data_IF_986384036138
#
_entry.id   IF_986384036138
#
_cell.length_a   1.000
_cell.length_b   1.000
_cell.length_c   1.000
_cell.angle_alpha   90.00
_cell.angle_beta   90.00
_cell.angle_gamma   90.00
#
_symmetry.space_group_name_H-M   'P 1'
#
loop_
_entity.id
_entity.type
_entity.pdbx_description
1 polymer ?
#
# COMPACT_ATOMS: atom_id res chain seq x y z
N UNK A 1 24.09 5.05 -9.14
CA UNK A 1 23.51 3.33 -8.44
C UNK A 1 23.07 4.24 -6.77
N UNK A 2 21.33 3.74 -6.90
CA UNK A 2 20.77 3.87 -5.94
C UNK A 2 20.85 2.74 -4.51
N UNK A 3 20.88 2.75 -3.45
CA UNK A 3 20.74 2.02 -2.36
C UNK A 3 19.89 2.00 -1.68
N UNK A 4 18.96 0.89 -1.96
CA UNK A 4 17.56 0.58 -1.60
C UNK A 4 17.21 -0.37 -0.43
N UNK A 5 16.44 -0.20 0.11
CA UNK A 5 16.17 -1.11 1.42
C UNK A 5 14.90 -1.04 2.66
N UNK A 6 14.58 -1.93 3.40
CA UNK A 6 13.61 -1.62 3.82
C UNK A 6 13.97 -2.27 5.47
N UNK A 7 12.43 -2.46 5.70
CA UNK A 7 12.32 -2.82 7.26
C UNK A 7 12.42 -2.14 8.40
N UNK A 8 12.70 -0.57 8.40
CA UNK A 8 12.92 0.01 10.11
C UNK A 8 11.61 0.17 10.08
N UNK A 9 11.93 0.86 11.96
CA UNK A 9 10.42 0.85 12.31
C UNK A 9 10.50 1.77 13.25
N UNK A 10 10.52 2.93 13.35
CA UNK A 10 10.59 4.17 13.95
C UNK A 10 9.99 3.77 15.56
N UNK A 11 9.15 2.81 15.87
CA UNK A 11 8.82 2.64 17.18
C UNK A 11 9.34 1.53 17.90
N UNK A 12 9.93 0.61 17.44
CA UNK A 12 11.18 -0.21 18.02
C UNK A 12 12.67 0.39 18.03
N UNK A 13 12.82 1.82 17.97
CA UNK A 13 14.22 2.33 17.99
C UNK A 13 13.90 2.99 19.81
N UNK A 14 14.94 2.97 20.27
CA UNK A 14 15.33 3.73 21.74
C UNK A 14 15.25 5.03 22.01
N UNK A 15 15.56 5.52 20.21
CA UNK A 15 15.61 6.86 20.19
C UNK A 15 15.20 7.21 18.58
N UNK A 16 13.96 7.12 18.43
CA UNK A 16 13.22 7.67 17.06
C UNK A 16 14.29 8.63 15.82
N UNK A 17 14.79 9.72 16.99
CA UNK A 17 15.48 10.69 16.07
C UNK A 17 16.95 10.07 15.34
N UNK A 18 17.28 9.08 15.94
CA UNK A 18 18.16 8.45 15.33
C UNK A 18 18.41 8.19 14.29
N UNK A 19 17.44 7.71 13.75
CA UNK A 19 17.36 6.96 12.53
C UNK A 19 16.55 8.48 11.67
N UNK A 20 17.59 9.12 10.98
CA UNK A 20 17.61 10.12 10.31
C UNK A 20 18.27 10.34 8.92
N UNK A 21 17.68 11.60 8.51
CA UNK A 21 18.31 11.96 6.90
C UNK A 21 19.76 12.34 7.51
N UNK A 22 20.37 12.86 8.26
CA UNK A 22 21.41 13.21 8.85
C UNK A 22 22.41 12.14 8.70
N UNK A 23 21.88 11.09 10.12
CA UNK A 23 22.26 9.93 9.86
C UNK A 23 23.06 9.44 8.23
N UNK A 24 21.74 9.14 7.50
CA UNK A 24 21.93 8.82 5.88
C UNK A 24 23.55 9.53 5.29
N UNK A 25 23.54 10.81 5.24
CA UNK A 25 24.15 11.62 4.94
C UNK A 25 25.33 11.58 5.39
N UNK A 26 25.35 11.34 6.43
CA UNK A 26 26.61 10.61 7.04
C UNK A 26 27.47 9.40 7.16
N UNK A 27 26.63 8.16 6.24
CA UNK A 27 26.93 6.84 5.99
C UNK A 27 27.44 7.24 4.37
N UNK A 28 26.26 7.88 3.58
CA UNK A 28 26.39 7.72 2.52
C UNK A 28 25.91 9.43 1.41
N UNK A 29 27.40 9.77 1.53
CA UNK A 29 27.06 11.31 1.32
C UNK A 29 27.02 11.28 -0.36
N UNK A 30 27.44 10.68 -0.86
CA UNK A 30 27.61 10.99 -2.87
C UNK A 30 26.93 9.31 -3.26
N UNK A 31 25.64 8.78 -2.56
CA UNK A 31 24.91 7.87 -2.97
C UNK A 31 23.74 8.25 -2.52
N UNK A 32 22.77 8.59 -3.50
CA UNK A 32 21.03 8.33 -3.05
C UNK A 32 20.55 7.27 -2.34
N UNK A 33 19.78 7.43 -1.16
CA UNK A 33 19.68 6.32 -0.31
C UNK A 33 17.74 6.40 -0.02
N UNK A 34 17.19 5.46 -0.70
CA UNK A 34 15.90 5.41 0.07
C UNK A 34 15.75 3.43 0.29
N UNK A 35 14.99 4.10 1.77
CA UNK A 35 14.62 2.89 2.60
C UNK A 35 13.22 2.75 2.80
N UNK A 36 12.36 1.83 2.65
CA UNK A 36 10.92 1.83 3.00
C UNK A 36 10.59 1.29 3.83
N UNK A 37 9.94 1.58 5.27
CA UNK A 37 9.15 1.11 6.71
C UNK A 37 8.84 0.13 6.47
N UNK A 38 9.30 -0.86 7.96
CA UNK A 38 8.58 -2.17 7.95
C UNK A 38 6.74 -2.66 7.15
N UNK A 39 6.29 -1.25 7.91
CA UNK A 39 4.43 -1.22 7.10
C UNK A 39 4.40 -0.86 5.50
N UNK A 40 5.32 -0.40 5.10
CA UNK A 40 5.29 -0.01 3.45
C UNK A 40 4.35 1.34 3.57
N UNK A 41 4.69 2.35 4.42
CA UNK A 41 3.35 3.64 4.66
C UNK A 41 4.44 4.65 4.55
N UNK A 42 5.98 4.46 5.07
CA UNK A 42 7.09 5.69 4.96
C UNK A 42 8.02 5.15 4.27
N UNK A 43 9.09 6.26 3.55
CA UNK A 43 9.83 5.96 3.33
C UNK A 43 11.01 7.04 3.26
N UNK A 44 12.28 6.80 4.00
CA UNK A 44 13.59 7.30 4.99
C UNK A 44 14.54 7.51 3.59
N UNK A 45 14.64 9.02 3.17
CA UNK A 45 15.53 9.47 2.14
C UNK A 45 17.01 9.98 2.78
N UNK A 46 18.03 9.83 2.01
CA UNK A 46 18.60 11.38 2.22
C UNK A 46 19.00 12.63 1.25
N UNK A 47 19.78 13.62 1.89
CA UNK A 47 19.12 14.57 1.17
C UNK A 47 19.94 14.71 0.05
N UNK A 48 20.97 13.69 -0.63
CA UNK A 48 20.62 13.48 -2.06
C UNK A 48 19.47 12.64 -3.31
N UNK A 49 18.76 11.48 -2.09
CA UNK A 49 17.63 11.33 -2.69
C UNK A 49 16.78 12.14 -2.98
N UNK A 50 16.53 13.36 -2.25
CA UNK A 50 15.33 14.40 -1.91
C UNK A 50 15.67 15.37 -3.15
N UNK A 51 17.15 15.48 -3.19
CA UNK A 51 17.75 16.73 -4.07
C UNK A 51 17.27 16.14 -5.57
N UNK A 52 17.73 14.69 -5.82
CA UNK A 52 17.54 14.29 -7.37
C UNK A 52 15.98 14.31 -7.32
N UNK A 53 14.83 13.84 -6.78
CA UNK A 53 13.52 14.36 -6.66
C UNK A 53 12.97 15.64 -6.83
N UNK A 54 13.78 16.40 -6.67
CA UNK A 54 13.39 18.11 -6.33
C UNK A 54 12.50 18.56 -5.14
N UNK A 55 13.00 17.45 -3.94
CA UNK A 55 11.81 18.30 -2.87
C UNK A 55 13.01 18.94 -1.97
N UNK A 56 12.29 19.74 -1.75
CA UNK A 56 12.88 20.45 -0.42
C UNK A 56 11.93 21.39 0.31
N UNK A 57 12.36 22.14 1.37
CA UNK A 57 11.48 22.47 2.46
C UNK A 57 10.21 23.38 2.43
N UNK A 58 10.36 23.54 0.93
CA UNK A 58 9.01 24.48 0.31
C UNK A 58 8.02 23.85 -0.50
N UNK A 59 8.61 22.44 -0.39
CA UNK A 59 7.79 21.52 -1.77
C UNK A 59 6.04 21.12 -0.72
N UNK A 60 5.30 21.31 -1.62
CA UNK A 60 3.72 21.32 -1.04
C UNK A 60 3.82 19.64 -0.68
N UNK A 61 3.04 19.25 0.29
CA UNK A 61 2.55 17.99 0.38
C UNK A 61 1.58 17.62 -0.70
N UNK A 62 1.81 16.12 -1.44
CA UNK A 62 1.06 16.23 -2.04
C UNK A 62 -0.70 15.56 -1.88
N UNK A 63 -1.45 15.42 -2.12
CA UNK A 63 -2.68 14.85 -2.34
C UNK A 63 -2.57 13.53 -1.52
N UNK A 64 -3.37 13.30 -0.36
CA UNK A 64 -3.21 11.86 0.40
C UNK A 64 -1.75 11.58 1.25
N UNK A 65 -0.64 12.31 0.56
CA UNK A 65 0.68 12.19 1.33
C UNK A 65 1.22 13.21 2.47
N UNK A 66 2.25 13.25 3.11
CA UNK A 66 2.90 14.40 4.01
C UNK A 66 4.37 14.15 3.54
N UNK A 67 4.97 14.85 3.42
CA UNK A 67 6.64 15.39 3.78
C UNK A 67 6.83 15.84 5.13
N UNK A 68 7.41 14.99 5.89
CA UNK A 68 7.71 15.66 6.85
C UNK A 68 8.83 16.61 7.59
N UNK A 69 8.41 17.42 8.54
CA UNK A 69 9.57 18.49 9.01
C UNK A 69 9.58 18.58 10.11
N UNK A 70 10.77 18.71 10.91
CA UNK A 70 10.88 19.05 11.92
C UNK A 70 10.21 20.33 12.59
N UNK A 71 10.28 20.48 13.90
CA UNK A 71 9.84 21.27 14.53
C UNK A 71 10.54 22.94 14.59
N UNK A 72 11.48 22.69 13.52
CA UNK A 72 12.06 24.14 12.76
C UNK A 72 12.24 24.36 11.47
N UNK A 73 11.24 23.19 10.71
CA UNK A 73 10.91 23.77 9.66
C UNK A 73 12.19 22.81 8.73
N UNK A 74 12.46 22.20 9.12
CA UNK A 74 13.81 21.05 8.22
C UNK A 74 13.17 19.72 7.92
N UNK A 75 13.66 19.87 6.99
CA UNK A 75 13.07 17.93 6.00
C UNK A 75 13.40 17.28 7.39
N UNK A 76 13.06 16.10 7.42
CA UNK A 76 13.41 15.00 8.68
C UNK A 76 14.10 13.74 7.54
N UNK A 77 13.79 13.64 6.29
CA UNK A 77 14.02 12.81 5.01
C UNK A 77 13.07 11.60 5.15
N UNK A 78 11.58 11.59 6.24
CA UNK A 78 10.67 10.66 6.10
C UNK A 78 9.49 11.44 5.01
N UNK A 79 8.88 10.65 4.20
CA UNK A 79 7.81 11.20 3.33
C UNK A 79 6.60 9.32 3.73
N UNK A 80 5.80 10.12 3.89
CA UNK A 80 3.99 9.72 3.75
C UNK A 80 3.53 8.97 2.92
N UNK A 81 2.95 7.76 3.09
CA UNK A 81 2.04 8.04 2.33
C UNK A 81 2.39 7.89 0.39
N UNK A 82 1.42 8.89 -0.14
CA UNK A 82 1.77 9.46 -1.52
C UNK A 82 3.07 10.13 -1.62
N UNK A 83 3.20 10.73 -0.88
CA UNK A 83 5.11 11.61 -0.88
C UNK A 83 5.81 10.59 -1.05
N UNK A 84 5.59 9.00 -0.70
CA UNK A 84 6.70 8.16 -1.17
C UNK A 84 7.06 8.04 -2.69
N UNK A 85 5.84 8.59 -3.29
CA UNK A 85 5.54 8.05 -5.00
C UNK A 85 6.75 9.09 -5.73
N UNK A 86 7.06 10.27 -4.86
CA UNK A 86 7.72 11.28 -5.36
C UNK A 86 9.25 10.92 -6.01
N UNK A 87 9.37 9.97 -5.07
CA UNK A 87 11.00 9.07 -5.30
C UNK A 87 11.05 8.44 -6.32
N UNK A 88 9.99 7.79 -6.73
CA UNK A 88 10.03 5.96 -7.50
C UNK A 88 10.70 6.46 -8.68
N UNK A 89 10.00 7.47 -9.38
CA UNK A 89 10.36 8.26 -11.09
C UNK A 89 11.99 7.96 -11.22
N UNK A 90 12.80 8.09 -10.35
CA UNK A 90 14.26 8.40 -9.95
C UNK A 90 15.00 7.10 -9.51
N UNK A 91 14.35 6.21 -9.00
CA UNK A 91 14.62 4.85 -8.65
C UNK A 91 15.13 4.08 -9.99
N UNK A 92 16.43 3.74 -10.02
CA UNK A 92 16.79 2.70 -11.34
C UNK A 92 17.10 1.49 -10.83
N UNK A 93 15.74 0.83 -11.04
CA UNK A 93 16.07 -0.92 -10.78
C UNK A 93 16.86 -1.91 -11.56
N UNK A 94 16.97 -3.12 -11.25
CA UNK A 94 17.52 -3.78 -11.78
C UNK A 94 17.24 -4.46 -13.46
N UNK A 95 18.20 -4.76 -14.14
CA UNK A 95 17.74 -5.26 -15.19
C UNK A 95 16.81 -6.28 -15.02
N UNK A 96 15.35 -6.58 -16.43
CA UNK A 96 14.37 -7.69 -16.11
C UNK A 96 15.14 -8.90 -15.71
N UNK A 97 15.92 -9.65 -16.31
CA UNK A 97 16.46 -10.98 -15.94
C UNK A 97 17.29 -11.35 -14.19
N UNK A 98 17.69 -9.77 -13.92
CA UNK A 98 18.35 -10.02 -12.48
C UNK A 98 16.85 -10.00 -11.77
N UNK A 99 15.55 -9.02 -12.00
CA UNK A 99 14.62 -9.67 -11.34
C UNK A 99 13.59 -10.86 -11.35
N UNK A 100 13.64 -11.67 -12.60
CA UNK A 100 13.01 -12.82 -13.15
C UNK A 100 14.16 -14.32 -12.05
N UNK A 101 15.06 -13.85 -12.46
CA UNK A 101 16.31 -14.60 -11.44
C UNK A 101 15.75 -14.77 -9.46
N UNK A 102 15.56 -13.12 -9.31
CA UNK A 102 14.93 -13.21 -7.68
C UNK A 102 13.53 -13.46 -7.61
N UNK A 103 12.67 -13.27 -8.35
CA UNK A 103 11.45 -13.81 -8.29
C UNK A 103 11.76 -16.02 -8.03
N UNK A 104 12.55 -16.14 -9.11
CA UNK A 104 12.39 -17.82 -8.84
C UNK A 104 13.14 -17.76 -7.63
N UNK A 105 13.96 -17.65 -7.42
CA UNK A 105 14.84 -18.05 -6.07
C UNK A 105 13.96 -17.53 -4.53
N UNK A 106 12.88 -16.85 -4.66
CA UNK A 106 12.25 -16.34 -3.70
C UNK A 106 11.23 -17.55 -3.73
N UNK A 107 10.44 -17.69 -4.75
CA UNK A 107 9.68 -19.15 -4.82
C UNK A 107 10.11 -20.29 -4.59
N UNK A 108 10.88 -20.61 -4.97
CA UNK A 108 11.70 -21.66 -4.22
C UNK A 108 12.27 -21.35 -2.19
N UNK A 109 12.59 -20.38 -2.32
CA UNK A 109 13.12 -20.54 -0.82
C UNK A 109 11.47 -20.21 0.26
N UNK A 110 10.14 -20.20 -0.58
CA UNK A 110 8.56 -19.97 0.10
C UNK A 110 8.15 -21.57 0.33
N UNK A 111 8.46 -21.92 -1.25
CA UNK A 111 7.80 -23.92 -1.52
C UNK A 111 7.66 -24.50 -0.33
N UNK A 112 9.20 -25.41 0.39
CA UNK A 112 9.59 -25.64 1.64
C UNK A 112 8.73 -25.33 2.85
N UNK A 113 8.21 -23.70 2.67
CA UNK A 113 7.35 -23.17 4.06
C UNK A 113 5.35 -23.73 3.77
N UNK A 114 5.58 -24.47 2.73
CA UNK A 114 3.98 -24.49 2.28
C UNK A 114 3.08 -23.56 1.49
N UNK A 115 3.96 -22.46 1.23
CA UNK A 115 3.69 -21.49 0.39
C UNK A 115 3.27 -21.84 -1.09
N UNK A 116 2.35 -22.40 -1.85
CA UNK A 116 2.00 -22.42 -3.18
C UNK A 116 1.48 -21.06 -4.01
N UNK A 117 1.12 -20.19 -3.41
CA UNK A 117 0.55 -19.10 -4.31
C UNK A 117 0.28 -17.89 -3.34
N UNK A 118 0.00 -16.45 -3.96
CA UNK A 118 -0.42 -15.34 -3.12
C UNK A 118 -1.37 -14.41 -3.88
N UNK A 119 -1.80 -13.19 -3.26
CA UNK A 119 -2.22 -12.32 -3.83
C UNK A 119 -1.36 -11.32 -3.99
N UNK A 120 -0.71 -11.00 -4.76
CA UNK A 120 0.45 -9.61 -5.67
C UNK A 120 -0.62 -8.42 -5.80
N UNK A 121 -0.30 -7.37 -5.00
CA UNK A 121 -0.60 -5.72 -5.13
C UNK A 121 0.68 -5.26 -5.77
N UNK A 122 0.80 -5.34 -7.12
CA UNK A 122 1.92 -4.63 -8.05
C UNK A 122 1.61 -4.21 -8.65
N UNK A 123 2.41 -2.97 -9.45
CA UNK A 123 2.49 -2.76 -10.65
C UNK A 123 2.41 -3.63 -11.94
N UNK A 124 1.88 -3.25 -12.98
CA UNK A 124 1.90 -4.01 -14.30
C UNK A 124 2.93 -4.57 -14.57
N UNK A 125 4.16 -3.55 -14.31
CA UNK A 125 5.66 -4.08 -14.82
C UNK A 125 5.51 -5.20 -13.97
N UNK A 126 5.57 -5.51 -12.51
CA UNK A 126 5.81 -6.80 -11.64
C UNK A 126 4.90 -7.52 -12.11
N UNK A 127 3.65 -7.72 -12.45
CA UNK A 127 2.81 -8.79 -12.90
C UNK A 127 3.50 -9.32 -14.00
N UNK A 128 4.57 -8.83 -15.20
CA UNK A 128 4.70 -9.24 -16.30
C UNK A 128 5.77 -9.47 -16.31
N UNK A 129 6.83 -9.09 -15.11
CA UNK A 129 8.09 -10.24 -14.43
C UNK A 129 7.60 -11.58 -13.69
N UNK A 130 6.86 -11.65 -13.39
CA UNK A 130 6.28 -12.73 -12.98
C UNK A 130 5.39 -13.52 -13.91
N UNK A 131 4.76 -13.70 -14.58
CA UNK A 131 3.93 -14.12 -15.83
C UNK A 131 5.32 -14.82 -16.87
N UNK A 132 6.83 -13.76 -17.38
CA UNK A 132 8.02 -14.47 -17.51
C UNK A 132 8.34 -15.31 -16.70
N UNK A 133 8.99 -15.19 -15.58
CA UNK A 133 9.43 -16.19 -14.59
C UNK A 133 8.70 -17.57 -14.79
N UNK A 134 7.26 -17.19 -14.34
CA UNK A 134 6.19 -18.61 -14.69
C UNK A 134 6.57 -19.50 -16.24
N UNK A 135 6.74 -18.53 -17.11
CA UNK A 135 6.90 -19.28 -18.70
C UNK A 135 8.10 -19.74 -18.55
N UNK A 136 9.24 -19.27 -18.30
CA UNK A 136 11.07 -19.58 -18.35
C UNK A 136 11.36 -20.35 -16.86
N UNK A 137 11.05 -20.46 -15.96
CA UNK A 137 11.90 -20.87 -14.92
C UNK A 137 10.52 -22.01 -13.95
N UNK A 138 9.63 -21.46 -12.98
CA UNK A 138 9.07 -21.48 -11.91
C UNK A 138 7.70 -21.12 -12.02
N UNK A 139 6.93 -22.52 -12.17
CA UNK A 139 5.14 -22.71 -12.08
C UNK A 139 5.13 -22.14 -10.59
N UNK A 140 4.09 -21.05 -10.05
CA UNK A 140 3.32 -20.40 -8.66
C UNK A 140 2.09 -20.03 -9.18
N UNK A 141 1.67 -19.95 -7.84
CA UNK A 141 0.69 -19.55 -8.36
C UNK A 141 -0.02 -17.87 -7.74
N UNK A 142 -0.55 -16.70 -8.70
CA UNK A 142 -0.36 -15.72 -7.96
C UNK A 142 -2.07 -14.87 -8.37
N UNK A 143 -2.84 -14.55 -7.55
CA UNK A 143 -3.74 -13.41 -8.43
C UNK A 143 -3.42 -11.89 -7.97
N UNK A 144 -3.28 -11.36 -9.21
CA UNK A 144 -2.53 -10.29 -9.69
C UNK A 144 -3.84 -8.87 -9.16
N UNK A 145 -4.04 -7.90 -8.21
CA UNK A 145 -4.72 -6.60 -7.97
C UNK A 145 -3.43 -5.44 -8.44
N UNK A 146 -3.84 -5.06 -9.36
CA UNK A 146 -3.55 -3.42 -10.06
C UNK A 146 -4.35 -2.52 -9.59
N UNK A 147 -2.74 -1.39 -9.52
CA UNK A 147 -3.24 0.08 -9.00
C UNK A 147 -4.01 0.99 -9.84
N UNK A 148 -4.47 2.16 -10.07
CA UNK A 148 -5.14 2.67 -10.44
C UNK A 148 -4.52 3.34 -11.89
N UNK A 149 -3.14 3.24 -11.60
CA UNK A 149 -2.10 3.74 -13.02
C UNK A 149 -2.28 2.74 -14.37
N UNK A 150 -2.53 1.62 -13.84
CA UNK A 150 -2.80 0.22 -14.88
C UNK A 150 -3.75 0.25 -15.26
N UNK A 151 -4.93 0.96 -14.72
CA UNK A 151 -6.35 0.59 -14.86
C UNK A 151 -6.76 0.65 -16.41
N UNK A 152 -6.02 1.86 -17.28
CA UNK A 152 -6.59 1.64 -18.56
C UNK A 152 -5.67 0.54 -19.58
N UNK A 153 -5.04 -0.01 -19.23
CA UNK A 153 -4.07 -1.10 -19.80
C UNK A 153 -4.77 -2.20 -19.40
N UNK A 154 -5.07 -2.38 -18.60
CA UNK A 154 -6.54 -3.34 -17.82
C UNK A 154 -7.36 -3.68 -19.22
N UNK A 155 -8.20 -2.70 -18.82
CA UNK A 155 -9.09 -2.41 -19.81
C UNK A 155 -9.05 -2.90 -20.94
N UNK A 156 -8.22 -2.42 -21.76
CA UNK A 156 -7.45 -2.95 -22.96
C UNK A 156 -6.72 -4.37 -23.34
N UNK A 157 -6.93 -5.00 -22.36
CA UNK A 157 -6.55 -6.33 -21.92
C UNK A 157 -7.91 -7.47 -22.02
N UNK A 158 -9.13 -6.61 -21.82
CA UNK A 158 -10.42 -7.05 -21.74
C UNK A 158 -10.86 -8.06 -20.61
N UNK A 159 -9.51 -8.35 -19.64
CA UNK A 159 -9.81 -9.61 -18.75
C UNK A 159 -10.69 -8.92 -17.95
N UNK A 160 -11.17 -10.08 -17.05
CA UNK A 160 -11.98 -9.35 -16.00
C UNK A 160 -11.81 -10.12 -14.56
N UNK A 161 -12.14 -9.47 -13.57
CA UNK A 161 -11.89 -10.39 -11.98
C UNK A 161 -12.23 -11.86 -11.95
N UNK A 162 -11.29 -12.13 -11.56
CA UNK A 162 -10.91 -13.78 -11.57
C UNK A 162 -10.85 -14.83 -13.09
N UNK A 163 -10.89 -14.11 -13.73
CA UNK A 163 -10.35 -14.58 -15.28
C UNK A 163 -8.97 -15.13 -14.97
N UNK A 164 -8.45 -15.76 -16.20
CA UNK A 164 -7.30 -16.78 -16.10
C UNK A 164 -7.03 -17.77 -16.28
N UNK A 165 -5.81 -18.28 -15.85
CA UNK A 165 -5.60 -19.60 -15.92
C UNK A 165 -5.58 -20.47 -14.36
N UNK A 166 -4.80 -22.00 -14.33
CA UNK A 166 -4.52 -22.48 -13.07
C UNK A 166 -3.48 -21.64 -12.45
N UNK A 167 -2.49 -20.78 -12.88
CA UNK A 167 -1.17 -20.05 -12.01
C UNK A 167 -1.40 -18.66 -11.87
N UNK A 168 -2.57 -17.83 -12.71
CA UNK A 168 -2.41 -16.41 -12.80
C UNK A 168 -4.08 -16.17 -12.68
N UNK A 169 -4.40 -15.57 -12.22
CA UNK A 169 -5.79 -14.67 -11.76
C UNK A 169 -5.70 -13.23 -11.80
N UNK A 170 -6.73 -12.59 -12.44
CA UNK A 170 -6.84 -10.95 -12.14
C UNK A 170 -7.62 -11.11 -11.37
N UNK A 171 -7.15 -10.42 -10.22
CA UNK A 171 -7.79 -10.23 -9.03
C UNK A 171 -8.82 -8.74 -8.95
N UNK A 172 -8.22 -7.40 -9.02
CA UNK A 172 -9.08 -6.53 -9.07
C UNK A 172 -8.49 -4.84 -9.10
N UNK A 173 -9.47 -4.28 -9.03
CA UNK A 173 -8.45 -2.42 -8.68
C UNK A 173 -8.28 -2.30 -7.03
N UNK A 174 -6.81 -2.47 -6.69
CA UNK A 174 -5.89 -2.48 -5.52
C UNK A 174 -6.36 -0.59 -5.39
N UNK A 175 -7.01 -0.41 -4.43
CA UNK A 175 -7.09 1.13 -3.67
C UNK A 175 -5.98 0.95 -2.41
N UNK A 176 -5.67 2.29 -1.81
CA UNK A 176 -5.55 2.62 -0.32
C UNK A 176 -6.32 3.80 -0.10
N UNK A 177 -7.01 3.41 1.03
CA UNK A 177 -7.92 4.39 1.73
C UNK A 177 -7.05 5.25 2.86
N UNK A 178 -6.50 4.63 3.06
CA UNK A 178 -5.94 5.68 4.67
C UNK A 178 -4.48 4.57 4.32
N UNK A 179 -4.16 5.62 5.54
CA UNK A 179 -2.11 4.33 5.72
C UNK A 179 -2.66 3.42 6.92
N UNK A 180 -0.84 3.59 7.75
CA UNK A 180 -0.94 2.65 9.07
C UNK A 180 -0.97 2.81 10.56
N UNK A 181 -1.24 2.22 11.29
CA UNK A 181 -1.48 2.59 12.84
C UNK A 181 0.34 3.41 13.11
N UNK A 182 1.52 2.07 12.46
CA UNK A 182 2.75 2.55 13.52
C UNK A 182 3.34 3.75 12.22
N UNK A 183 2.73 4.46 11.51
CA UNK A 183 2.58 5.59 11.14
C UNK A 183 1.46 6.61 11.40
N UNK A 184 1.03 6.07 12.00
CA UNK A 184 -0.07 7.41 12.62
C UNK A 184 -0.93 7.98 11.48
N UNK A 185 -0.84 7.26 10.13
CA UNK A 185 -1.94 7.77 9.16
C UNK A 185 -2.89 6.69 9.12
N UNK A 186 -3.03 6.04 9.47
CA UNK A 186 -4.40 5.48 9.87
C UNK A 186 -5.41 6.77 9.74
N UNK A 187 -6.65 6.37 9.37
CA UNK A 187 -7.97 7.15 9.35
C UNK A 187 -9.08 6.82 10.88
N UNK A 188 -8.31 8.13 11.97
CA UNK A 188 -9.59 7.86 12.55
C UNK A 188 -10.12 8.13 12.59
N UNK A 189 -11.35 8.20 13.91
CA UNK A 189 -12.45 9.45 14.26
C UNK A 189 -11.65 9.93 15.22
N UNK A 190 -11.17 9.24 16.45
CA UNK A 190 -10.77 9.86 17.20
C UNK A 190 -9.01 10.45 17.16
N UNK A 191 -8.48 11.45 17.88
CA UNK A 191 -7.16 12.22 17.27
C UNK A 191 -6.35 11.29 17.78
N UNK A 192 -5.01 11.02 17.15
CA UNK A 192 -4.22 10.70 17.71
C UNK A 192 -3.29 11.86 18.74
N UNK A 193 -2.26 11.30 19.41
CA UNK A 193 -1.45 12.05 20.42
C UNK A 193 -1.43 13.26 20.08
N UNK A 194 -1.00 13.56 18.98
CA UNK A 194 -0.25 14.95 18.42
C UNK A 194 -1.19 15.50 17.80
N UNK A 195 -2.85 15.07 17.80
CA UNK A 195 -4.05 16.05 17.70
C UNK A 195 -4.59 15.81 16.00
N UNK A 196 -3.89 15.19 15.13
CA UNK A 196 -3.61 14.44 13.56
C UNK A 196 -5.33 13.20 13.51
N UNK A 197 -5.67 12.68 12.94
CA UNK A 197 -6.85 12.09 12.76
C UNK A 197 -6.42 10.95 11.87
N UNK A 198 -5.28 10.82 10.77
CA UNK A 198 -4.51 10.36 10.05
C UNK A 198 -4.71 11.17 8.82
N UNK A 199 -5.14 10.11 7.44
CA UNK A 199 -4.94 10.70 6.08
C UNK A 199 -6.11 9.64 5.21
N UNK A 200 -7.19 10.10 4.91
CA UNK A 200 -7.78 9.46 3.88
C UNK A 200 -7.57 9.83 2.33
N UNK A 201 -7.28 8.98 1.67
CA UNK A 201 -6.61 9.28 0.29
C UNK A 201 -7.69 9.74 -0.54
N UNK A 202 -8.68 9.52 -0.21
CA UNK A 202 -9.86 9.79 -1.28
C UNK A 202 -11.16 10.56 -0.41
N UNK A 203 -12.07 11.29 -0.61
CA UNK A 203 -13.37 11.77 -0.94
C UNK A 203 -14.25 10.58 -0.94
N UNK A 204 -15.45 10.62 -0.69
CA UNK A 204 -16.17 9.29 -0.79
C UNK A 204 -16.73 10.05 -2.19
N UNK A 205 -16.78 10.77 -2.54
CA UNK A 205 -17.32 10.72 -4.55
C UNK A 205 -16.07 10.08 -5.29
N UNK A 206 -15.01 10.48 -4.99
CA UNK A 206 -13.50 9.99 -5.68
C UNK A 206 -13.63 8.58 -5.26
N UNK A 207 -13.97 8.04 -4.62
CA UNK A 207 -13.58 6.69 -3.53
C UNK A 207 -14.89 5.90 -4.24
N UNK A 208 -16.03 6.47 -4.56
CA UNK A 208 -17.06 5.64 -4.82
C UNK A 208 -17.28 5.72 -6.72
N UNK A 209 -16.90 6.60 -7.26
CA UNK A 209 -16.28 6.67 -8.49
C UNK A 209 -15.22 5.58 -9.46
N UNK A 210 -14.14 5.72 -8.81
CA UNK A 210 -13.55 4.18 -8.84
C UNK A 210 -14.18 2.92 -8.77
N UNK A 211 -14.52 2.85 -7.58
CA UNK A 211 -14.98 1.52 -7.11
C UNK A 211 -16.18 1.31 -8.45
N UNK A 212 -17.28 2.55 -8.75
CA UNK A 212 -18.52 2.02 -10.00
C UNK A 212 -17.92 1.57 -11.16
N UNK A 213 -16.77 2.80 -11.07
CA UNK A 213 -16.16 2.22 -13.26
C UNK A 213 -15.88 1.08 -12.62
N UNK A 214 -14.89 0.21 -11.88
CA UNK A 214 -14.53 -0.99 -11.63
C UNK A 214 -15.19 -2.24 -11.97
N UNK A 215 -16.44 -1.63 -11.19
CA UNK A 215 -17.96 -2.58 -10.98
C UNK A 215 -18.46 -2.77 -12.32
N UNK A 216 -18.31 -2.25 -13.54
CA UNK A 216 -19.09 -1.73 -14.75
C UNK A 216 -18.30 -2.24 -15.55
N UNK A 217 -17.19 -2.75 -15.42
CA UNK A 217 -16.05 -2.82 -16.37
C UNK A 217 -15.96 -4.56 -16.08
N UNK A 218 -16.60 -4.83 -14.69
CA UNK A 218 -16.34 -6.66 -14.69
C UNK A 218 -15.55 -6.90 -13.60
N UNK A 219 -15.10 -5.14 -13.19
CA UNK A 219 -13.52 -5.40 -12.16
C UNK A 219 -13.80 -5.81 -10.69
N UNK A 220 -13.78 -6.27 -9.88
CA UNK A 220 -13.67 -6.01 -8.32
C UNK A 220 -12.83 -4.76 -7.63
N UNK A 221 -12.89 -4.36 -6.66
CA UNK A 221 -12.01 -3.58 -5.63
C UNK A 221 -11.61 -4.29 -4.75
N UNK A 222 -10.27 -4.27 -4.18
CA UNK A 222 -9.60 -4.92 -2.92
C UNK A 222 -8.98 -3.42 -2.22
N UNK A 223 -9.64 -2.70 -1.03
CA UNK A 223 -9.31 -1.61 -0.76
C UNK A 223 -8.85 -1.87 0.54
N UNK A 224 -7.03 -1.34 1.01
CA UNK A 224 -6.98 -0.71 2.11
C UNK A 224 -7.51 -0.39 2.93
N UNK A 225 -7.95 -0.86 4.52
CA UNK A 225 -8.45 0.24 5.04
C UNK A 225 -7.86 -0.03 6.72
N UNK A 226 -7.10 0.47 7.07
CA UNK A 226 -6.83 0.38 8.85
C UNK A 226 -8.20 1.16 10.25
N UNK A 227 -7.87 2.44 9.72
CA UNK A 227 -8.45 3.27 10.78
C UNK A 227 -9.77 3.03 11.03
N UNK A 228 -10.73 3.63 12.04
CA UNK A 228 -11.84 2.93 11.71
C UNK A 228 -12.86 4.11 10.86
N UNK A 229 -12.44 5.30 10.15
CA UNK A 229 -12.97 6.31 9.69
C UNK A 229 -12.70 5.70 8.53
N UNK A 230 -11.69 5.75 8.01
CA UNK A 230 -11.47 4.64 6.76
C UNK A 230 -12.33 3.60 6.36
N UNK A 231 -12.53 2.83 7.25
CA UNK A 231 -13.35 1.05 7.35
C UNK A 231 -14.51 2.17 7.47
N UNK A 232 -15.58 3.17 7.92
CA UNK A 232 -16.84 3.42 7.40
C UNK A 232 -16.46 3.91 6.26
N UNK A 233 -15.78 4.36 5.48
CA UNK A 233 -16.25 5.03 4.25
C UNK A 233 -16.05 3.77 3.47
N UNK A 234 -15.58 3.19 3.55
CA UNK A 234 -15.56 1.83 2.37
C UNK A 234 -16.11 1.10 2.69
N UNK A 235 -17.04 0.58 3.67
CA UNK A 235 -18.73 -0.05 4.05
C UNK A 235 -19.70 0.92 3.57
N UNK A 236 -19.46 2.42 3.78
CA UNK A 236 -20.74 3.60 3.07
C UNK A 236 -20.33 3.41 1.39
N UNK A 237 -19.40 3.40 0.89
CA UNK A 237 -19.35 3.09 -0.66
C UNK A 237 -19.74 2.10 -0.96
N UNK A 238 -19.48 0.99 -0.81
CA UNK A 238 -20.50 -0.26 -1.41
C UNK A 238 -21.75 -0.39 -0.81
N UNK A 239 -22.13 -0.25 0.25
CA UNK A 239 -23.48 -0.10 0.54
C UNK A 239 -23.98 0.83 -0.18
N UNK A 240 -23.72 2.13 -1.02
CA UNK A 240 -23.90 2.93 -2.18
C UNK A 240 -24.11 1.94 -3.17
N UNK A 241 -22.49 1.35 -3.55
CA UNK A 241 -22.52 0.70 -4.82
C UNK A 241 -23.81 -0.36 -5.00
N UNK A 242 -24.05 -1.08 -3.91
CA UNK A 242 -25.09 -2.50 -3.46
C UNK A 242 -26.47 -1.53 -4.83
N UNK A 243 -26.94 -0.07 -4.63
CA UNK A 243 -28.10 0.20 -4.34
C UNK A 243 -28.35 0.38 -6.24
N UNK A 244 -26.73 0.35 -6.77
CA UNK A 244 -26.45 0.61 -8.51
C UNK A 244 -27.40 -0.60 -9.06
N UNK A 245 -27.00 -1.94 -8.23
CA UNK A 245 -27.47 -3.14 -8.78
C UNK A 245 -25.86 -3.52 -9.46
N UNK A 246 -24.79 -2.94 -9.49
CA UNK A 246 -23.54 -3.67 -9.80
C UNK A 246 -22.70 -4.50 -8.96
N UNK A 247 -23.25 -4.64 -7.83
CA UNK A 247 -22.38 -5.29 -6.97
C UNK A 247 -22.44 -6.92 -7.28
N UNK A 248 -23.39 -7.73 -7.25
CA UNK A 248 -23.95 -8.85 -6.95
C UNK A 248 -23.00 -10.22 -7.52
N UNK A 249 -21.93 -10.09 -8.60
CA UNK A 249 -21.25 -11.03 -8.76
C UNK A 249 -19.88 -10.79 -8.66
N UNK A 250 -19.40 -9.85 -8.16
CA UNK A 250 -17.98 -9.54 -7.46
C UNK A 250 -17.17 -9.60 -6.37
N UNK A 251 -16.09 -10.24 -6.19
CA UNK A 251 -15.75 -10.53 -4.78
C UNK A 251 -15.06 -9.02 -4.47
N UNK A 252 -15.30 -8.05 -4.00
CA UNK A 252 -15.13 -6.96 -3.77
C UNK A 252 -14.00 -7.00 -2.24
N UNK A 253 -13.19 -6.83 -1.68
CA UNK A 253 -12.58 -7.25 -0.58
C UNK A 253 -12.31 -5.56 0.16
N UNK A 254 -12.07 -5.21 1.81
CA UNK A 254 -11.89 -4.98 2.15
C UNK A 254 -10.67 -5.35 3.09
N UNK A 255 -9.46 -4.91 3.12
CA UNK A 255 -8.15 -5.59 3.68
C UNK A 255 -8.10 -4.63 5.04
N UNK A 256 -7.78 -5.83 6.08
CA UNK A 256 -6.88 -5.43 7.24
C UNK A 256 -8.06 -4.83 8.28
N UNK A 257 -8.64 -4.11 8.34
CA UNK A 257 -9.76 -3.95 9.26
C UNK A 257 -9.43 -3.83 10.85
N UNK A 258 -8.24 -2.86 11.06
CA UNK A 258 -7.47 -3.06 12.09
C UNK A 258 -8.50 -2.50 13.03
N UNK A 259 -8.57 -1.47 13.05
CA UNK A 259 -9.71 -0.93 13.94
C UNK A 259 -11.37 -0.34 13.14
N UNK A 260 -12.21 -0.95 14.26
CA UNK A 260 -13.57 -1.06 13.81
C UNK A 260 -14.76 -0.42 14.43
N UNK A 261 -15.79 0.01 14.82
CA UNK A 261 -16.59 0.42 15.86
C UNK A 261 -17.75 -0.41 15.92
N UNK A 262 -18.29 -1.02 16.76
CA UNK A 262 -18.92 -2.08 17.37
C UNK A 262 -20.47 -1.79 16.54
N UNK A 263 -20.78 -0.93 15.90
CA UNK A 263 -21.95 -0.38 15.15
C UNK A 263 -21.58 -0.44 13.73
N UNK A 264 -20.40 -0.37 13.34
CA UNK A 264 -20.10 -0.78 11.81
C UNK A 264 -19.99 -2.15 11.52
N UNK A 265 -19.63 -2.99 12.52
CA UNK A 265 -20.08 -4.34 12.12
C UNK A 265 -21.48 -4.51 11.03
N UNK A 266 -22.18 -4.54 12.16
CA UNK A 266 -23.22 -5.12 11.14
C UNK A 266 -23.61 -4.33 9.39
N UNK A 267 -22.83 -3.24 9.51
CA UNK A 267 -23.19 -2.36 7.94
C UNK A 267 -21.80 -2.92 7.05
N UNK A 268 -21.02 -3.70 8.15
CA UNK A 268 -19.67 -4.11 6.62
C UNK A 268 -20.79 -5.89 6.74
N UNK A 269 -21.07 -6.29 7.54
CA UNK A 269 -22.15 -7.71 7.06
C UNK A 269 -23.37 -7.46 5.63
N UNK A 270 -24.04 -5.96 5.95
CA UNK A 270 -24.97 -5.39 4.77
C UNK A 270 -24.77 -5.15 3.54
N UNK A 271 -22.74 -4.44 3.73
CA UNK A 271 -22.40 -4.03 2.57
C UNK A 271 -21.62 -5.38 1.51
N UNK A 272 -21.60 -6.57 1.97
CA UNK A 272 -21.27 -7.75 0.83
C UNK A 272 -20.33 -7.42 0.49
N UNK A 273 -18.98 -6.84 1.21
CA UNK A 273 -17.73 -7.46 1.46
C UNK A 273 -16.74 -8.14 1.61
N UNK A 274 -16.12 -8.83 1.86
CA UNK A 274 -15.72 -10.08 2.01
C UNK A 274 -13.93 -8.85 2.83
N UNK A 275 -14.06 -9.57 4.08
CA UNK A 275 -13.33 -9.23 5.21
C UNK A 275 -11.74 -9.99 4.94
N UNK A 276 -10.71 -9.28 4.30
CA UNK A 276 -9.47 -9.58 4.54
C UNK A 276 -8.47 -9.25 5.54
N UNK A 277 -8.78 -10.71 6.80
CA UNK A 277 -7.78 -10.27 8.06
C UNK A 277 -6.42 -10.60 7.89
N UNK A 278 -5.56 -10.36 8.45
CA UNK A 278 -4.12 -10.82 8.93
C UNK A 278 -3.75 -11.24 10.38
N UNK A 279 -4.15 -11.94 11.42
CA UNK A 279 -3.79 -11.93 12.30
C UNK A 279 -2.92 -11.81 12.86
N UNK A 280 -1.83 -11.86 11.94
CA UNK A 280 -0.42 -11.70 12.07
C UNK A 280 0.01 -10.20 12.96
N UNK A 281 -1.02 -9.00 12.44
CA UNK A 281 -0.65 -7.77 12.89
C UNK A 281 -0.76 -7.37 14.33
N UNK A 282 -2.08 -8.12 14.97
CA UNK A 282 -2.52 -8.13 16.52
C UNK A 282 -0.81 -7.78 17.42
N UNK A 283 -0.35 -9.07 16.92
CA UNK A 283 1.10 -8.61 18.03
C UNK A 283 2.00 -7.51 18.25
N UNK A 284 2.03 -6.56 16.89
CA UNK A 284 2.65 -5.40 16.63
C UNK A 284 1.61 -4.06 16.99
N UNK A 285 0.31 -4.43 16.48
CA UNK A 285 -1.02 -3.57 16.90
C UNK A 285 -1.08 -3.30 18.53
N UNK A 286 -1.05 -4.30 19.26
CA UNK A 286 -1.58 -4.29 20.71
C UNK A 286 -0.72 -3.19 21.54
N UNK A 287 0.72 -3.00 21.41
CA UNK A 287 1.92 -2.05 21.87
C UNK A 287 1.43 -0.75 21.49
N UNK A 288 1.09 -0.48 19.91
CA UNK A 288 0.69 0.71 19.53
C UNK A 288 -0.78 1.21 19.66
N UNK A 289 -2.01 0.38 19.93
CA UNK A 289 -2.96 0.89 20.74
C UNK A 289 -3.00 0.86 21.95
N UNK A 290 -2.27 0.59 23.01
CA UNK A 290 -1.62 1.06 24.13
C UNK A 290 -1.13 2.57 24.27
N UNK A 291 -0.27 2.27 23.15
CA UNK A 291 0.59 3.83 22.97
C UNK A 291 0.36 5.37 22.53
N UNK A 292 -1.07 4.57 21.76
CA UNK A 292 -2.05 5.91 21.35
C UNK A 292 -3.29 6.40 21.57
N UNK A 293 -4.06 5.35 21.83
CA UNK A 293 -5.27 5.41 22.66
C UNK A 293 -5.36 4.38 24.27
#
# INVERSE_FOLDING_TARGET
KWILGGGWDRNCLNNPDELSLKLLDTIFPDIPVALMSKDYHSKLCNSLALKIAGICKDTANPKGGLIEHNSIGELTGVLYESANELIDPYIVYPESEVIIQAISETVDSIYPLGLVGFNSMESIFSRDLMLKTQEKRKKFRFCWHFYPEDYEKVLQEGIKSYEGNEFYKLGGLKLFGDGSLGSQTAAMFESYPQGEKGILRYTDDELFSLVLSAAENGLSSTIHSIGNRCVKQVIDCFLRLKKTGKHNTLFNRIEHIQAIRNEDIPLLKSSGLFASLQPVHIANDIPLINKYW
#
